data_IF_605970767813
#
_entry.id   IF_605970767813
#
_cell.length_a   1.000
_cell.length_b   1.000
_cell.length_c   1.000
_cell.angle_alpha   90.00
_cell.angle_beta   90.00
_cell.angle_gamma   90.00
#
_symmetry.space_group_name_H-M   'P 1'
#
loop_
_entity.id
_entity.type
_entity.pdbx_description
1 polymer ?
#
# COMPACT_ATOMS: atom_id res chain seq x y z
N UNK A 1 -14.77 0.77 -16.19
CA UNK A 1 -13.90 1.96 -15.95
C UNK A 1 -12.69 2.52 -15.14
N UNK A 2 -13.08 2.38 -13.72
CA UNK A 2 -12.22 2.50 -12.49
C UNK A 2 -11.50 2.13 -12.14
N UNK A 3 -10.82 0.69 -12.72
CA UNK A 3 -9.65 -0.36 -12.77
C UNK A 3 -8.65 0.95 -13.50
N UNK A 4 -8.84 1.24 -14.37
CA UNK A 4 -8.37 1.46 -15.80
C UNK A 4 -7.45 2.94 -14.53
N UNK A 5 -8.08 3.87 -14.00
CA UNK A 5 -7.64 5.17 -13.15
C UNK A 5 -7.30 4.40 -12.15
N UNK A 6 -7.29 3.35 -11.35
CA UNK A 6 -6.50 2.72 -10.19
C UNK A 6 -5.35 2.19 -10.52
N UNK A 7 -4.98 2.12 -12.16
CA UNK A 7 -3.52 1.65 -11.96
C UNK A 7 -2.50 2.53 -12.33
N UNK A 8 -3.48 3.70 -13.45
CA UNK A 8 -2.91 4.86 -13.61
C UNK A 8 -2.59 5.78 -12.17
N UNK A 9 -2.89 5.92 -11.00
CA UNK A 9 -3.00 6.24 -9.94
C UNK A 9 -1.48 5.37 -9.40
N UNK A 10 -1.57 4.27 -9.34
CA UNK A 10 -0.39 3.55 -9.08
C UNK A 10 1.07 4.04 -9.94
N UNK A 11 0.61 3.89 -11.06
CA UNK A 11 2.08 4.01 -11.93
C UNK A 11 2.08 5.29 -11.15
N UNK A 12 1.67 6.87 -11.70
CA UNK A 12 1.87 8.06 -11.31
C UNK A 12 2.71 8.25 -9.65
N UNK A 13 2.13 7.44 -8.54
CA UNK A 13 2.67 7.34 -7.05
C UNK A 13 3.78 6.54 -7.51
N UNK A 14 4.03 5.44 -8.24
CA UNK A 14 5.59 5.03 -8.45
C UNK A 14 6.37 5.92 -9.03
N UNK A 15 6.05 6.66 -10.42
CA UNK A 15 6.82 6.97 -10.74
C UNK A 15 7.38 8.46 -10.13
N UNK A 16 6.85 9.18 -8.94
CA UNK A 16 7.24 10.25 -7.95
C UNK A 16 7.74 9.38 -7.03
N UNK A 17 7.45 8.07 -6.51
CA UNK A 17 8.75 7.37 -5.83
C UNK A 17 10.39 7.42 -6.36
N UNK A 18 10.38 6.59 -7.84
CA UNK A 18 11.22 6.47 -8.45
C UNK A 18 12.32 7.69 -8.87
N UNK A 19 11.49 9.06 -8.66
CA UNK A 19 12.22 10.02 -9.65
C UNK A 19 12.60 11.01 -7.87
N UNK A 20 11.67 10.88 -7.09
CA UNK A 20 12.41 10.73 -5.48
C UNK A 20 13.95 10.40 -5.10
N UNK A 21 13.94 8.91 -5.68
CA UNK A 21 15.43 8.58 -5.62
C UNK A 21 16.11 8.15 -6.63
N UNK A 22 15.55 8.74 -8.02
CA UNK A 22 16.35 9.06 -8.93
C UNK A 22 17.68 10.46 -8.98
N UNK A 23 16.74 10.92 -7.63
CA UNK A 23 18.33 12.12 -7.39
C UNK A 23 19.13 11.73 -6.74
N UNK A 24 20.05 11.00 -6.55
CA UNK A 24 21.17 10.18 -6.10
C UNK A 24 21.43 9.08 -7.10
N UNK A 25 23.11 8.61 -7.49
CA UNK A 25 23.23 7.64 -8.35
C UNK A 25 24.15 6.73 -6.92
N UNK A 26 23.83 6.98 -5.48
CA UNK A 26 24.63 6.59 -4.75
C UNK A 26 23.85 5.81 -3.89
N UNK A 27 23.97 4.62 -3.33
CA UNK A 27 23.23 3.93 -2.69
C UNK A 27 23.44 4.11 -1.72
N UNK A 28 23.93 4.67 -0.73
CA UNK A 28 23.95 5.35 0.66
C UNK A 28 23.11 6.23 0.66
N UNK A 29 23.15 7.42 -0.34
CA UNK A 29 22.45 8.77 -0.34
C UNK A 29 21.18 7.86 -0.26
N UNK A 30 20.65 7.05 -1.16
CA UNK A 30 19.20 6.10 -1.72
C UNK A 30 18.43 5.36 -0.46
N UNK A 31 19.70 5.26 0.66
CA UNK A 31 19.02 4.41 1.77
C UNK A 31 18.86 6.11 3.02
N UNK A 32 19.25 7.31 2.50
CA UNK A 32 19.02 8.07 3.27
C UNK A 32 17.67 8.57 2.67
N UNK A 33 17.94 9.13 1.30
CA UNK A 33 16.24 9.38 0.54
C UNK A 33 15.45 8.55 1.52
N UNK A 34 15.55 6.93 1.46
CA UNK A 34 14.41 5.87 1.52
C UNK A 34 14.02 6.46 3.08
N UNK A 35 14.65 6.93 4.09
CA UNK A 35 14.62 7.09 5.22
C UNK A 35 14.05 8.15 5.62
N UNK A 36 12.69 8.02 5.88
CA UNK A 36 11.59 9.11 6.44
C UNK A 36 11.75 10.52 7.46
N UNK A 37 12.60 9.90 8.49
CA UNK A 37 13.03 10.70 9.28
C UNK A 37 13.94 11.15 8.65
N UNK A 38 14.81 11.01 7.67
CA UNK A 38 16.32 12.10 6.96
C UNK A 38 15.52 12.70 5.97
N UNK A 39 14.18 12.38 5.21
CA UNK A 39 13.85 12.92 4.12
C UNK A 39 12.43 12.75 4.32
N UNK A 40 11.92 13.90 5.06
CA UNK A 40 10.10 13.61 4.77
C UNK A 40 9.54 13.51 3.13
N UNK A 41 10.13 13.97 2.45
CA UNK A 41 9.90 14.23 1.39
C UNK A 41 9.40 12.56 0.53
N UNK A 42 9.65 11.64 1.26
CA UNK A 42 9.54 10.15 0.77
C UNK A 42 8.28 9.96 2.10
N UNK A 43 7.68 10.73 3.25
CA UNK A 43 6.93 9.48 3.69
C UNK A 43 5.58 10.38 3.17
N UNK A 44 5.83 11.84 2.37
CA UNK A 44 4.81 12.65 2.23
C UNK A 44 4.16 11.91 0.70
N UNK A 45 5.49 11.39 0.04
CA UNK A 45 4.94 10.82 -1.49
C UNK A 45 4.73 9.12 -1.04
N UNK A 46 4.44 8.91 0.15
CA UNK A 46 3.72 7.35 0.17
C UNK A 46 2.51 7.39 0.93
N UNK A 47 2.41 8.51 1.62
CA UNK A 47 1.01 8.65 2.18
C UNK A 47 -0.12 9.57 1.40
N UNK A 48 0.90 10.58 0.72
CA UNK A 48 -0.45 11.24 -0.09
C UNK A 48 -0.62 10.59 -1.56
N UNK A 49 -0.12 9.56 -2.13
CA UNK A 49 0.02 9.12 -3.22
C UNK A 49 -0.17 7.45 -3.58
N UNK A 50 0.93 6.66 -2.71
CA UNK A 50 0.78 5.21 -2.77
C UNK A 50 -0.30 5.00 -1.21
N UNK A 51 -0.26 5.12 -0.20
CA UNK A 51 -1.69 4.75 0.81
C UNK A 51 -3.12 4.96 0.12
N UNK A 52 -3.35 6.06 -0.62
CA UNK A 52 -4.66 6.38 -1.17
C UNK A 52 -4.93 5.30 -2.19
N UNK A 53 -3.92 5.45 -3.33
CA UNK A 53 -4.45 4.13 -4.49
C UNK A 53 -4.14 2.23 -3.51
N UNK A 54 -3.37 2.67 -2.79
CA UNK A 54 -3.69 0.97 -2.53
C UNK A 54 -5.15 0.65 -1.74
N UNK A 55 -5.47 1.80 -0.99
CA UNK A 55 -6.89 1.69 -0.09
C UNK A 55 -7.69 1.39 -1.09
N UNK A 56 -8.18 2.24 -2.54
CA UNK A 56 -8.48 2.48 -3.60
C UNK A 56 -8.90 0.90 -4.18
N UNK A 57 -7.37 0.44 -4.02
CA UNK A 57 -7.59 -0.66 -4.78
C UNK A 57 -8.41 -2.04 -4.33
N UNK A 58 -7.96 -1.92 -2.69
CA UNK A 58 -8.54 -2.68 -1.61
C UNK A 58 -10.07 -2.54 -1.20
N UNK A 59 -10.51 -1.40 -1.69
CA UNK A 59 -12.02 -1.25 -1.50
C UNK A 59 -12.64 -0.84 -3.09
N UNK A 60 -12.44 -1.33 -4.36
CA UNK A 60 -12.33 -1.81 -5.63
C UNK A 60 -13.28 -2.97 -5.53
N UNK A 61 -14.42 -3.27 -5.71
CA UNK A 61 -14.66 -4.73 -5.90
C UNK A 61 -14.93 -5.31 -4.02
N UNK A 62 -14.69 -4.16 -3.31
CA UNK A 62 -15.01 -5.11 -2.01
C UNK A 62 -16.54 -4.82 -1.44
N UNK A 63 -17.41 -5.73 -1.54
CA UNK A 63 -18.56 -5.85 -0.89
C UNK A 63 -18.83 -5.17 0.31
N UNK A 64 -19.55 -3.94 0.41
CA UNK A 64 -19.46 -3.27 1.49
C UNK A 64 -20.11 -3.89 2.43
N UNK A 65 -20.51 -4.82 2.69
CA UNK A 65 -20.75 -5.85 4.03
C UNK A 65 -20.39 -7.18 3.70
N UNK A 66 -19.72 -7.97 4.61
CA UNK A 66 -19.74 -9.31 4.89
C UNK A 66 -20.35 -9.85 5.73
N UNK A 67 -21.43 -10.63 5.92
CA UNK A 67 -22.27 -11.61 7.02
C UNK A 67 -21.16 -12.29 7.53
N UNK A 68 -21.11 -11.98 8.94
CA UNK A 68 -20.01 -12.59 9.86
C UNK A 68 -21.11 -13.53 11.12
N UNK A 69 -20.56 -14.92 11.05
CA UNK A 69 -21.24 -15.87 11.56
C UNK A 69 -21.55 -15.60 12.97
N UNK A 70 -20.60 -14.80 13.76
CA UNK A 70 -20.51 -14.96 15.14
C UNK A 70 -20.63 -13.53 15.59
N UNK A 71 -20.58 -12.00 14.32
CA UNK A 71 -21.06 -10.70 14.78
C UNK A 71 -22.57 -10.70 14.00
N UNK A 72 -22.58 -11.06 12.93
CA UNK A 72 -23.73 -10.73 11.88
C UNK A 72 -22.94 -9.61 10.88
N UNK A 73 -23.77 -8.65 10.52
CA UNK A 73 -23.34 -7.81 9.15
C UNK A 73 -22.57 -6.99 9.54
N UNK A 74 -21.30 -6.81 8.98
CA UNK A 74 -20.21 -6.45 9.22
C UNK A 74 -19.98 -5.43 8.01
N UNK A 75 -19.39 -4.16 8.04
CA UNK A 75 -18.80 -3.01 7.24
C UNK A 75 -17.49 -3.69 7.12
N UNK A 76 -17.27 -4.46 5.28
CA UNK A 76 -16.45 -4.34 4.95
C UNK A 76 -15.64 -3.87 4.56
N UNK A 77 -13.83 -3.16 5.22
CA UNK A 77 -13.33 -2.51 5.56
C UNK A 77 -12.03 -2.86 4.87
N UNK A 78 -10.67 -1.89 4.05
CA UNK A 78 -9.56 -2.81 3.70
C UNK A 78 -8.80 -3.50 4.46
N UNK A 79 -8.91 -2.66 5.74
CA UNK A 79 -7.59 -3.59 6.48
C UNK A 79 -8.29 -4.89 6.80
N UNK A 80 -9.65 -5.28 6.66
CA UNK A 80 -10.16 -6.89 6.55
C UNK A 80 -9.97 -7.42 5.61
N UNK A 81 -9.11 -7.20 4.37
CA UNK A 81 -8.44 -7.41 3.25
C UNK A 81 -6.86 -7.93 3.75
N UNK A 82 -6.38 -6.94 4.21
CA UNK A 82 -5.28 -6.73 4.87
C UNK A 82 -5.24 -8.35 5.95
N UNK A 83 -5.63 -7.87 7.00
CA UNK A 83 -5.63 -9.16 7.90
C UNK A 83 -6.12 -10.70 7.35
N UNK A 84 -7.34 -10.68 6.98
CA UNK A 84 -7.12 -12.59 5.93
C UNK A 84 -5.92 -12.02 5.16
N UNK A 85 -5.11 -11.84 4.47
CA UNK A 85 -4.12 -12.12 3.79
C UNK A 85 -2.98 -12.01 4.44
N UNK A 86 -2.59 -11.59 5.57
CA UNK A 86 -2.08 -11.75 5.97
C UNK A 86 -2.03 -12.83 7.74
N UNK A 87 -2.96 -13.47 7.86
CA UNK A 87 -2.92 -14.62 8.89
C UNK A 87 -2.04 -15.26 8.23
N UNK A 88 -1.48 -15.81 9.71
CA UNK A 88 -0.38 -16.85 9.35
C UNK A 88 -0.28 -18.43 8.63
N UNK A 89 0.19 -18.21 7.12
CA UNK A 89 0.18 -19.22 6.25
C UNK A 89 1.66 -20.06 6.50
N UNK A 90 1.75 -21.41 6.59
CA UNK A 90 2.86 -22.57 6.66
C UNK A 90 4.32 -21.66 5.68
N UNK A 91 3.67 -20.33 5.10
CA UNK A 91 4.88 -19.50 4.54
C UNK A 91 6.02 -18.71 5.42
N UNK A 92 5.21 -18.34 6.19
CA UNK A 92 6.05 -16.81 6.92
C UNK A 92 7.03 -17.58 8.39
N UNK A 93 7.13 -18.96 8.75
CA UNK A 93 8.15 -19.32 9.20
C UNK A 93 9.80 -20.28 8.36
N UNK A 94 9.97 -19.65 7.52
CA UNK A 94 10.75 -20.00 6.36
C UNK A 94 11.95 -19.01 6.37
N UNK A 95 13.10 -19.10 7.65
CA UNK A 95 14.21 -18.59 7.15
C UNK A 95 14.46 -17.29 7.92
N UNK A 96 15.37 -16.87 8.61
CA UNK A 96 16.24 -16.77 9.50
C UNK A 96 15.89 -15.67 10.69
#
# INVERSE_FOLDING_TARGET
MLFLGLLRSVSRAVDLIMAHFGSSRDPEEKVRLGNSSWSPTIGGLVLEHLCPTIQNILEDGLRDHKLDLIVGQRRNHSWSVVEVSTRMGISNYSVT
#
